data_IF_410475723676
#
_entry.id   IF_410475723676
#
_cell.length_a   1.000
_cell.length_b   1.000
_cell.length_c   1.000
_cell.angle_alpha   90.00
_cell.angle_beta   90.00
_cell.angle_gamma   90.00
#
_symmetry.space_group_name_H-M   'P 1'
#
loop_
_entity.id
_entity.type
_entity.pdbx_description
1 polymer ?
#
# COMPACT_ATOMS: atom_id res chain seq x y z
N UNK A 1 2.35 -21.13 -7.23
CA UNK A 1 2.93 -19.98 -6.29
C UNK A 1 2.09 -20.21 -5.39
N UNK A 2 2.41 -20.52 -3.93
CA UNK A 2 1.27 -19.66 -2.78
C UNK A 2 1.49 -18.27 -3.11
N UNK A 3 -0.28 -17.76 -3.05
CA UNK A 3 -0.68 -16.54 -3.07
C UNK A 3 -0.78 -16.41 -1.13
N UNK A 4 -0.36 -15.26 -0.85
CA UNK A 4 0.02 -14.89 0.38
C UNK A 4 -1.01 -13.67 1.03
N UNK A 5 -2.04 -13.77 1.61
CA UNK A 5 -2.80 -13.20 1.74
C UNK A 5 -2.68 -12.66 3.82
N UNK A 6 -3.49 -11.43 3.97
CA UNK A 6 -3.43 -11.32 5.13
C UNK A 6 -4.54 -9.82 5.41
N UNK A 7 -5.25 -10.28 6.72
CA UNK A 7 -6.28 -9.16 6.84
C UNK A 7 -5.89 -7.82 6.93
N UNK A 8 -6.09 -6.62 6.30
CA UNK A 8 -5.13 -5.14 7.11
C UNK A 8 -6.92 -4.04 7.10
N UNK A 9 -6.76 -2.96 7.58
CA UNK A 9 -7.78 -1.63 7.75
C UNK A 9 -7.74 -1.12 6.79
N UNK A 10 -8.16 -0.60 6.07
CA UNK A 10 -8.13 0.68 5.13
C UNK A 10 -9.08 1.59 5.57
N UNK A 11 -8.92 3.24 5.77
CA UNK A 11 -9.29 3.97 5.74
C UNK A 11 -9.26 5.13 5.46
N UNK A 12 -10.54 5.65 5.44
CA UNK A 12 -10.33 7.02 4.47
C UNK A 12 -9.71 8.18 5.67
N UNK A 13 -8.55 8.79 5.74
CA UNK A 13 -8.25 10.12 7.03
C UNK A 13 -9.38 11.25 6.84
N UNK A 14 -9.15 11.26 5.57
CA UNK A 14 -10.30 12.53 5.66
C UNK A 14 -12.07 12.24 5.73
N UNK A 15 -12.26 11.20 6.35
CA UNK A 15 -13.35 11.17 6.68
C UNK A 15 -13.50 10.51 8.17
N UNK A 16 -13.39 10.79 9.26
CA UNK A 16 -13.03 10.38 10.47
C UNK A 16 -14.04 9.89 11.29
N UNK A 17 -15.70 9.81 10.23
CA UNK A 17 -16.60 8.99 11.11
C UNK A 17 -16.89 7.90 10.40
N UNK A 18 -16.46 7.82 8.82
CA UNK A 18 -16.59 6.47 7.99
C UNK A 18 -15.34 5.58 9.14
N UNK A 19 -16.25 3.90 9.85
CA UNK A 19 -15.38 3.03 10.01
C UNK A 19 -14.03 2.60 9.27
N UNK A 20 -13.24 2.19 9.79
CA UNK A 20 -12.19 1.35 8.89
C UNK A 20 -13.05 0.11 8.35
N UNK A 21 -12.57 0.01 6.91
CA UNK A 21 -13.23 -1.25 6.56
C UNK A 21 -11.74 -2.27 6.70
N UNK A 22 -12.25 -3.61 7.03
CA UNK A 22 -11.52 -4.52 7.67
C UNK A 22 -11.79 -5.72 5.95
N UNK A 23 -10.42 -5.73 5.58
CA UNK A 23 -10.27 -6.56 3.93
C UNK A 23 -9.39 -7.85 4.28
N UNK A 24 -9.85 -8.69 2.97
CA UNK A 24 -8.62 -9.62 2.85
C UNK A 24 -7.85 -9.67 1.61
N UNK A 25 -6.72 -9.05 1.80
CA UNK A 25 -5.53 -8.63 0.29
C UNK A 25 -4.69 -9.46 0.22
N UNK A 26 -4.23 -9.15 -1.11
CA UNK A 26 -3.18 -10.18 -0.99
C UNK A 26 -2.22 -9.44 -1.77
N UNK A 27 -0.74 -9.99 -1.34
CA UNK A 27 0.25 -9.20 -1.25
C UNK A 27 1.24 -9.49 -2.18
N UNK A 28 1.18 -8.66 -3.24
CA UNK A 28 2.05 -8.98 -4.37
C UNK A 28 3.31 -8.47 -4.91
N UNK A 29 4.36 -9.01 -5.01
CA UNK A 29 5.31 -8.17 -5.08
C UNK A 29 5.49 -7.61 -6.39
N UNK A 30 4.86 -8.39 -7.45
CA UNK A 30 4.91 -7.58 -8.98
C UNK A 30 3.88 -6.39 -9.35
N UNK A 31 3.04 -5.89 -8.21
CA UNK A 31 2.53 -5.15 -8.54
C UNK A 31 2.65 -4.13 -7.65
N UNK A 32 3.18 -2.58 -8.32
CA UNK A 32 3.89 -1.41 -7.86
C UNK A 32 3.02 -1.27 -6.66
N UNK A 33 1.52 -1.07 -6.81
CA UNK A 33 0.68 0.13 -5.76
C UNK A 33 -0.44 -1.04 -5.27
N UNK A 34 -1.32 -0.74 -4.55
CA UNK A 34 -2.75 -0.71 -4.08
C UNK A 34 -3.59 -0.95 -5.24
N UNK A 35 -4.00 -1.95 -5.56
CA UNK A 35 -5.80 -1.99 -6.10
C UNK A 35 -6.51 -2.26 -5.31
N UNK A 36 -7.86 -2.03 -5.35
CA UNK A 36 -8.81 -2.33 -4.58
C UNK A 36 -10.15 -2.37 -5.42
N UNK A 37 -11.11 -3.12 -5.17
CA UNK A 37 -12.50 -3.20 -5.87
C UNK A 37 -13.08 -1.62 -5.53
N UNK A 38 -14.07 -1.55 -6.75
CA UNK A 38 -15.22 -0.30 -6.52
C UNK A 38 -15.91 -0.19 -5.61
N UNK A 39 -16.43 -1.08 -5.28
CA UNK A 39 -17.02 -1.34 -4.21
C UNK A 39 -16.26 -0.59 -2.50
N UNK A 40 -15.24 -1.03 -2.08
CA UNK A 40 -14.45 -0.74 -1.68
C UNK A 40 -14.28 1.01 -1.61
N UNK A 41 -13.73 1.39 -2.90
CA UNK A 41 -13.79 2.87 -2.97
C UNK A 41 -14.94 3.85 -2.77
N UNK A 42 -16.17 3.26 -3.09
CA UNK A 42 -17.50 3.57 -2.48
C UNK A 42 -17.68 3.64 -1.28
N UNK A 43 -17.58 2.80 -0.76
CA UNK A 43 -18.10 2.12 1.03
C UNK A 43 -16.51 3.54 1.61
N UNK A 44 -15.55 3.58 1.43
CA UNK A 44 -14.95 4.71 2.15
C UNK A 44 -14.78 5.91 1.60
N UNK A 45 -15.59 6.22 0.62
CA UNK A 45 -16.07 7.35 -0.25
C UNK A 45 -14.55 8.17 -0.39
N UNK A 46 -13.84 7.72 -1.25
CA UNK A 46 -12.66 7.28 -2.04
C UNK A 46 -12.81 8.87 -2.81
N UNK A 47 -12.05 10.17 -2.78
CA UNK A 47 -12.30 10.89 -4.15
C UNK A 47 -11.32 10.39 -5.49
N UNK A 48 -11.91 10.17 -6.87
CA UNK A 48 -10.65 9.78 -7.75
C UNK A 48 -9.81 11.46 -8.14
N UNK A 49 -8.71 11.19 -7.84
CA UNK A 49 -7.75 11.79 -7.57
C UNK A 49 -7.35 11.94 -9.27
N UNK A 50 -7.02 11.39 -10.52
CA UNK A 50 -6.68 11.31 -11.49
C UNK A 50 -7.21 10.26 -12.29
N UNK A 51 -6.70 9.76 -13.39
CA UNK A 51 -6.73 8.64 -13.65
C UNK A 51 -5.25 7.81 -14.71
N UNK A 52 -4.94 6.55 -14.26
CA UNK A 52 -3.59 6.17 -14.72
C UNK A 52 -3.51 5.01 -15.77
N UNK A 53 -2.85 4.87 -16.42
CA UNK A 53 -2.53 4.19 -17.21
C UNK A 53 -2.22 2.66 -16.70
N UNK A 54 -2.14 1.72 -17.01
CA UNK A 54 -1.93 0.03 -15.81
C UNK A 54 -1.74 -0.83 -16.69
N UNK A 55 -0.98 -1.55 -16.44
CA UNK A 55 -1.17 -3.00 -17.37
C UNK A 55 -0.81 -4.25 -16.82
N UNK A 56 -2.07 -5.24 -17.33
CA UNK A 56 -2.30 -6.30 -16.15
C UNK A 56 -1.08 -7.22 -16.51
N UNK A 57 -0.74 -8.17 -15.48
CA UNK A 57 -0.23 -9.55 -15.58
C UNK A 57 -0.67 -9.81 -16.98
N UNK A 58 -1.47 -10.10 -18.27
CA UNK A 58 -2.23 -10.45 -18.88
C UNK A 58 -1.28 -9.83 -20.01
N UNK A 59 -0.70 -8.44 -20.36
CA UNK A 59 -0.02 -7.34 -21.05
C UNK A 59 -0.77 -6.44 -21.64
N UNK A 60 -1.96 -6.45 -21.17
CA UNK A 60 -3.50 -5.41 -21.60
C UNK A 60 -3.35 -4.30 -21.06
N UNK A 61 -3.36 -3.25 -21.39
CA UNK A 61 -3.44 -1.80 -20.90
C UNK A 61 -5.23 -1.52 -20.52
N UNK A 62 -5.45 -1.03 -19.20
CA UNK A 62 -6.57 -0.34 -19.31
C UNK A 62 -6.28 1.34 -18.29
N UNK A 63 -7.49 2.23 -18.84
CA UNK A 63 -6.95 3.50 -18.35
C UNK A 63 -8.31 3.33 -16.88
N UNK A 64 -7.69 3.53 -15.76
CA UNK A 64 -8.30 3.27 -14.29
C UNK A 64 -8.19 4.42 -13.42
N UNK A 65 -9.24 4.38 -12.69
CA UNK A 65 -10.02 5.31 -11.54
C UNK A 65 -7.96 5.33 -10.50
N UNK A 66 -7.31 6.56 -10.34
CA UNK A 66 -6.41 6.39 -9.08
C UNK A 66 -7.33 7.18 -7.87
N UNK A 67 -7.64 6.74 -6.67
CA UNK A 67 -8.46 7.46 -5.57
C UNK A 67 -7.29 7.35 -4.35
N UNK A 68 -7.53 8.25 -3.40
CA UNK A 68 -7.27 8.71 -2.44
C UNK A 68 -8.27 9.78 -1.18
N UNK A 69 -7.03 9.87 -0.12
CA UNK A 69 -6.39 9.34 0.52
C UNK A 69 -6.60 8.23 0.94
N UNK A 70 -5.93 6.96 1.28
CA UNK A 70 -5.84 5.74 1.90
C UNK A 70 -5.24 5.81 2.65
N UNK A 71 -5.00 5.42 3.87
CA UNK A 71 -4.45 4.72 5.11
C UNK A 71 -5.04 3.26 5.21
N UNK A 72 -3.57 2.57 5.44
CA UNK A 72 -4.05 1.19 5.82
C UNK A 72 -3.35 0.71 6.49
N UNK A 73 -4.01 -0.30 7.73
CA UNK A 73 -2.92 -0.51 8.44
C UNK A 73 -3.19 -2.19 8.95
N UNK A 74 -1.58 -2.73 9.13
CA UNK A 74 -1.43 -3.73 9.04
C UNK A 74 -0.35 -4.39 10.39
N UNK A 75 -1.28 -5.08 11.63
CA UNK A 75 -0.47 -5.21 12.28
C UNK A 75 -0.12 -3.64 13.35
N UNK A 76 1.97 -3.70 13.85
CA UNK A 76 1.62 -2.29 14.33
C UNK A 76 2.28 -1.35 13.16
N UNK A 77 1.95 -1.73 12.14
CA UNK A 77 2.29 -0.52 11.01
C UNK A 77 1.70 0.02 10.04
N UNK A 78 1.49 0.81 9.43
CA UNK A 78 0.72 1.73 9.18
C UNK A 78 0.99 2.34 7.36
N UNK A 79 0.65 2.62 6.60
CA UNK A 79 1.24 3.26 5.42
C UNK A 79 -0.28 4.48 5.01
N UNK A 80 0.33 5.57 4.02
CA UNK A 80 -0.63 6.19 3.71
C UNK A 80 -0.13 6.21 2.08
N UNK A 81 -1.28 6.04 1.42
CA UNK A 81 -1.51 5.84 -0.69
C UNK A 81 -2.53 6.43 -1.19
N UNK A 82 -2.50 6.45 -2.63
CA UNK A 82 -3.60 5.81 -3.23
C UNK A 82 -3.68 4.78 -3.62
N UNK A 83 -5.18 4.49 -3.95
CA UNK A 83 -5.44 3.00 -4.59
C UNK A 83 -5.92 3.27 -6.36
N UNK A 84 -5.16 2.21 -7.09
CA UNK A 84 -5.76 2.07 -8.57
C UNK A 84 -7.42 1.33 -8.24
N UNK A 85 -8.19 1.58 -8.93
CA UNK A 85 -9.94 0.74 -8.61
C UNK A 85 -10.38 -0.19 -10.02
N UNK A 86 -9.66 -1.41 -9.28
CA UNK A 86 -9.54 -2.04 -10.72
C UNK A 86 -9.60 -3.78 -9.87
N UNK A 87 -10.54 -4.96 -10.13
CA UNK A 87 -10.30 -5.97 -9.75
C UNK A 87 -11.56 -6.68 -8.96
N UNK A 88 -11.50 -7.88 -8.34
CA UNK A 88 -12.32 -8.13 -7.50
C UNK A 88 -12.36 -8.45 -6.28
N UNK A 89 -10.61 -7.95 -6.02
CA UNK A 89 -10.07 -8.27 -4.60
C UNK A 89 -9.22 -7.44 -4.10
N UNK A 90 -8.79 -6.71 -2.71
CA UNK A 90 -7.50 -5.94 -2.83
C UNK A 90 -6.28 -6.78 -2.68
N UNK A 91 -5.35 -5.92 -3.62
CA UNK A 91 -4.33 -6.13 -3.82
C UNK A 91 -3.20 -4.98 -2.72
N UNK A 92 -2.26 -5.97 -2.42
CA UNK A 92 -1.25 -5.14 -1.91
C UNK A 92 0.38 -4.96 -3.00
N UNK A 93 0.99 -3.80 -3.29
CA UNK A 93 2.09 -3.95 -4.29
C UNK A 93 3.08 -3.50 -3.40
N UNK A 94 3.88 -3.66 -3.66
CA UNK A 94 5.94 -3.07 -3.41
C UNK A 94 6.14 -2.08 -2.49
N UNK A 95 5.08 -0.61 -3.47
CA UNK A 95 5.54 0.29 -2.43
C UNK A 95 5.14 0.24 -1.18
N UNK A 96 3.84 0.54 -1.04
CA UNK A 96 3.40 0.04 0.58
C UNK A 96 3.56 -0.86 1.31
N UNK A 97 4.28 -2.00 0.92
CA UNK A 97 4.87 -3.24 1.48
C UNK A 97 6.05 -2.52 1.96
N UNK A 98 6.49 -2.02 1.34
CA UNK A 98 8.30 -1.21 1.67
C UNK A 98 8.41 -0.20 2.67
N UNK A 99 6.92 0.58 2.27
CA UNK A 99 6.94 1.98 3.32
C UNK A 99 6.32 1.48 4.61
N UNK A 100 5.89 0.16 5.00
CA UNK A 100 5.32 -0.44 6.02
C UNK A 100 6.78 -1.40 6.61
N UNK A 101 8.25 -1.57 5.89
CA UNK A 101 9.07 -2.82 6.37
C UNK A 101 8.53 -3.97 6.33
N UNK A 102 7.89 -4.43 5.58
CA UNK A 102 7.29 -5.80 5.48
C UNK A 102 8.20 -7.19 4.58
N UNK A 103 7.95 -7.93 5.34
CA UNK A 103 8.71 -9.61 4.70
C UNK A 103 7.42 -10.35 4.61
N UNK A 104 7.79 -10.72 3.07
CA UNK A 104 6.98 -12.13 2.26
C UNK A 104 8.27 -13.24 2.97
N UNK A 105 7.81 -14.47 3.05
CA UNK A 105 7.74 -15.50 3.22
C UNK A 105 6.88 -16.77 2.04
N UNK A 106 7.84 -16.85 1.18
CA UNK A 106 6.66 -17.58 0.09
C UNK A 106 6.34 -18.96 0.71
N UNK A 107 7.42 -19.68 1.32
CA UNK A 107 7.09 -21.01 1.44
C UNK A 107 6.30 -21.17 2.80
N UNK A 108 6.21 -20.09 4.03
CA UNK A 108 4.79 -20.45 4.80
C UNK A 108 3.72 -19.21 4.20
N UNK A 109 4.23 -19.01 3.15
CA UNK A 109 2.26 -18.49 2.76
C UNK A 109 2.14 -16.79 3.46
N UNK A 110 3.05 -16.22 4.23
CA UNK A 110 2.87 -15.48 5.13
C UNK A 110 3.72 -14.00 4.87
N UNK A 111 2.89 -13.27 5.22
CA UNK A 111 3.41 -11.51 5.20
C UNK A 111 3.62 -11.19 6.66
N UNK A 112 5.01 -10.95 7.42
CA UNK A 112 5.01 -10.21 8.90
C UNK A 112 6.14 -8.96 8.50
N UNK A 113 5.62 -8.37 9.74
CA UNK A 113 6.84 -6.93 10.07
C UNK A 113 8.12 -7.21 9.81
N UNK A 114 9.14 -6.67 9.52
CA UNK A 114 10.29 -7.39 9.20
C UNK A 114 10.72 -7.49 10.59
N UNK A 115 11.93 -9.10 10.55
CA UNK A 115 11.84 -9.30 11.74
C UNK A 115 13.12 -8.26 12.72
N UNK A 116 13.61 -7.88 11.91
CA UNK A 116 15.19 -7.31 11.54
C UNK A 116 15.00 -5.45 12.80
N UNK A 117 13.42 -5.27 12.27
CA UNK A 117 12.95 -4.06 13.25
C UNK A 117 11.37 -4.44 13.31
N UNK A 118 11.08 -5.23 14.70
CA UNK A 118 9.57 -5.51 14.82
C UNK A 118 8.64 -4.30 15.37
N UNK A 119 9.48 -3.51 16.34
CA UNK A 119 8.59 -2.47 16.68
C UNK A 119 8.77 -1.28 15.82
N UNK A 120 9.24 -1.01 15.25
CA UNK A 120 9.81 0.34 14.86
C UNK A 120 9.91 -0.10 13.25
N UNK A 121 9.14 0.59 12.06
CA UNK A 121 9.66 0.12 10.64
C UNK A 121 10.92 1.35 10.41
N UNK A 122 11.92 0.64 9.61
CA UNK A 122 12.82 1.30 9.24
C UNK A 122 12.88 2.16 7.82
N UNK A 123 13.77 3.21 7.57
CA UNK A 123 14.16 3.55 6.53
C UNK A 123 15.16 3.75 5.59
N UNK A 124 15.31 3.71 4.85
CA UNK A 124 17.01 3.84 4.05
C UNK A 124 17.02 5.76 3.83
N UNK A 125 17.58 6.34 4.53
CA UNK A 125 17.48 7.94 3.68
C UNK A 125 19.17 8.48 3.36
N UNK A 126 19.68 9.26 2.41
CA UNK A 126 20.42 9.75 2.28
C UNK A 126 20.89 10.59 2.96
N UNK A 127 22.17 10.57 3.55
CA UNK A 127 22.37 12.34 4.51
C UNK A 127 23.22 13.11 3.56
N UNK A 128 23.07 13.94 3.49
CA UNK A 128 23.39 15.41 2.84
C UNK A 128 24.24 16.23 3.49
N UNK A 129 25.75 16.00 3.88
CA UNK A 129 26.38 17.48 4.78
C UNK A 129 26.52 18.33 4.14
N UNK A 130 25.77 19.16 4.72
CA UNK A 130 25.59 20.42 3.94
C UNK A 130 27.20 21.07 4.50
N UNK A 131 28.44 21.09 2.99
CA UNK A 131 30.31 21.16 3.18
C UNK A 131 29.49 22.82 4.03
N UNK A 132 30.26 23.54 4.57
CA UNK A 132 30.06 24.68 5.11
C UNK A 132 30.70 25.82 4.45
N UNK A 133 30.16 27.12 4.31
CA UNK A 133 30.61 28.24 4.13
C UNK A 133 31.12 28.38 5.32
N UNK A 134 32.50 29.40 5.18
CA UNK A 134 33.00 30.09 6.82
C UNK A 134 32.25 31.05 6.83
N UNK A 135 31.49 31.48 7.81
CA UNK A 135 30.80 32.06 8.24
C UNK A 135 31.91 33.26 9.60
N UNK A 136 31.75 34.42 9.59
CA UNK A 136 32.12 35.51 8.68
C UNK A 136 33.94 35.64 9.10
#
# INVERSE_FOLDING_TARGET
MGLIYADIELINPREANLRPLKARAMFDSGAMTVCIPEHVALQLNLAELEKREVTTADGRSALVPYVGPLQIRFENRNCFTGALVRGDAVLMGAVPMEDMDLVLNPRLQQVTVNPASPNIPTAVVKSAELSGEPNP
#
